data_IF_494742565493
#
_entry.id   IF_494742565493
#
_cell.length_a   1.000
_cell.length_b   1.000
_cell.length_c   1.000
_cell.angle_alpha   90.00
_cell.angle_beta   90.00
_cell.angle_gamma   90.00
#
_symmetry.space_group_name_H-M   'P 1'
#
loop_
_entity.id
_entity.type
_entity.pdbx_description
1 polymer ?
#
# COMPACT_ATOMS: atom_id res chain seq x y z
N UNK A 1 -19.18 32.88 42.59
CA UNK A 1 -19.06 31.78 42.10
C UNK A 1 -18.31 31.18 40.13
N UNK A 2 -17.88 30.10 40.45
CA UNK A 2 -16.72 30.06 39.75
C UNK A 2 -17.10 29.24 38.55
N UNK A 3 -16.37 30.90 37.67
CA UNK A 3 -16.43 30.63 36.39
C UNK A 3 -15.56 29.42 35.23
N UNK A 4 -16.12 28.30 35.03
CA UNK A 4 -15.35 27.19 34.54
C UNK A 4 -14.79 27.42 33.41
N UNK A 5 -13.57 27.61 33.28
CA UNK A 5 -12.71 28.21 31.59
C UNK A 5 -13.00 27.03 31.23
N UNK A 6 -13.78 26.56 29.66
CA UNK A 6 -13.35 25.84 29.36
C UNK A 6 -12.18 25.59 28.21
N UNK A 7 -11.69 24.59 28.17
CA UNK A 7 -10.30 24.53 27.11
C UNK A 7 -10.06 25.04 25.90
N UNK A 8 -9.41 25.86 25.84
CA UNK A 8 -9.73 26.31 24.33
C UNK A 8 -8.79 25.24 23.37
N UNK A 9 -9.40 24.81 22.66
CA UNK A 9 -9.36 23.41 21.47
C UNK A 9 -8.11 24.44 20.36
N UNK A 10 -6.73 24.49 21.12
CA UNK A 10 -5.96 25.13 20.40
C UNK A 10 -5.52 23.73 18.90
N UNK A 11 -6.00 24.14 17.78
CA UNK A 11 -6.50 23.65 16.27
C UNK A 11 -4.69 23.28 16.09
N UNK A 12 -4.18 21.95 17.19
CA UNK A 12 -3.06 20.79 15.65
C UNK A 12 -3.73 21.10 14.51
N UNK A 13 -2.92 20.95 13.57
CA UNK A 13 -2.68 21.01 11.78
C UNK A 13 -3.52 19.09 12.00
N UNK A 14 -4.56 19.11 11.32
CA UNK A 14 -5.60 17.90 11.84
C UNK A 14 -5.41 16.82 11.27
N UNK A 15 -4.78 15.85 12.40
CA UNK A 15 -3.85 14.37 12.24
C UNK A 15 -4.68 14.01 10.47
N UNK A 16 -5.83 13.82 10.28
CA UNK A 16 -6.67 13.02 9.21
C UNK A 16 -6.12 14.56 8.12
N UNK A 17 -5.26 15.46 7.81
CA UNK A 17 -4.44 15.93 6.69
C UNK A 17 -3.15 15.32 6.59
N UNK A 18 -2.48 15.58 7.08
CA UNK A 18 -1.26 14.50 7.52
C UNK A 18 -1.45 13.19 7.17
N UNK A 19 -2.45 12.34 7.40
CA UNK A 19 -3.20 11.34 6.92
C UNK A 19 -3.31 10.72 5.48
N UNK A 20 -4.02 11.93 5.49
CA UNK A 20 -4.60 12.46 3.73
C UNK A 20 -3.12 11.96 2.83
N UNK A 21 -2.15 13.16 3.01
CA UNK A 21 -1.05 13.17 2.49
C UNK A 21 -0.46 11.76 2.42
N UNK A 22 0.19 10.70 3.78
CA UNK A 22 0.58 9.83 3.94
C UNK A 22 -0.09 8.74 3.37
N UNK A 23 -1.24 8.86 2.64
CA UNK A 23 -2.10 7.57 2.14
C UNK A 23 -2.28 8.08 0.63
N UNK A 24 -1.55 8.93 -0.02
CA UNK A 24 -1.41 9.37 -1.41
C UNK A 24 -0.26 8.80 -1.41
N UNK A 25 1.34 9.03 -0.76
CA UNK A 25 1.90 8.43 -0.63
C UNK A 25 2.28 6.89 -0.88
N UNK A 26 1.91 6.33 0.03
CA UNK A 26 1.68 4.74 0.01
C UNK A 26 0.54 4.70 -1.24
N UNK A 27 -0.01 5.07 -1.65
CA UNK A 27 -0.74 5.16 -3.16
C UNK A 27 0.21 4.89 -4.28
N UNK A 28 1.26 5.70 -4.54
CA UNK A 28 2.14 6.35 -5.61
C UNK A 28 3.01 4.86 -5.44
N UNK A 29 3.33 4.53 -4.28
CA UNK A 29 4.28 3.31 -4.30
C UNK A 29 3.42 2.46 -5.06
N UNK A 30 2.71 2.02 -4.23
CA UNK A 30 2.01 0.52 -5.14
C UNK A 30 1.88 1.19 -6.22
N UNK A 31 1.52 2.24 -6.96
CA UNK A 31 1.42 2.04 -8.46
C UNK A 31 2.86 1.68 -9.11
N UNK A 32 4.08 2.00 -8.16
CA UNK A 32 5.10 1.66 -9.10
C UNK A 32 5.80 0.35 -9.09
N UNK A 33 5.05 -0.40 -7.98
CA UNK A 33 4.95 -2.04 -7.30
C UNK A 33 4.30 -2.62 -8.86
N UNK A 34 3.43 -2.03 -9.19
CA UNK A 34 2.12 -2.53 -9.96
C UNK A 34 2.90 -2.40 -11.51
N UNK A 35 3.48 -1.21 -11.47
CA UNK A 35 4.04 -0.81 -13.09
C UNK A 35 5.53 -1.48 -12.86
N UNK A 36 6.28 -2.16 -12.05
CA UNK A 36 7.12 -3.07 -12.31
C UNK A 36 7.14 -4.57 -12.07
N UNK A 37 5.50 -5.04 -11.57
CA UNK A 37 5.26 -6.32 -11.63
C UNK A 37 4.95 -6.68 -12.99
N UNK A 38 4.16 -6.10 -13.94
CA UNK A 38 3.89 -6.17 -15.36
C UNK A 38 5.23 -6.48 -16.37
N UNK A 39 6.25 -5.73 -15.91
CA UNK A 39 7.46 -5.86 -16.44
C UNK A 39 8.48 -7.35 -16.24
N UNK A 40 7.99 -7.71 -15.39
CA UNK A 40 8.23 -9.29 -15.20
C UNK A 40 7.53 -10.22 -15.68
N UNK A 41 6.21 -9.79 -16.07
CA UNK A 41 5.44 -10.89 -16.71
C UNK A 41 5.72 -10.97 -18.28
N UNK A 42 5.83 -9.86 -18.32
CA UNK A 42 6.70 -9.76 -20.43
C UNK A 42 7.87 -10.62 -20.00
N UNK A 43 8.69 -10.24 -19.41
CA UNK A 43 9.99 -10.83 -19.19
C UNK A 43 10.66 -12.20 -18.97
N UNK A 44 8.96 -12.61 -18.25
CA UNK A 44 8.84 -13.97 -18.33
C UNK A 44 8.48 -14.67 -19.84
N UNK A 45 7.90 -14.22 -20.07
CA UNK A 45 6.97 -14.51 -21.54
C UNK A 45 8.09 -14.45 -22.64
N UNK A 46 9.23 -13.81 -22.77
CA UNK A 46 10.32 -13.56 -23.75
C UNK A 46 11.26 -14.80 -22.58
N UNK A 47 11.37 -14.82 -22.00
CA UNK A 47 12.33 -15.92 -21.28
C UNK A 47 11.84 -17.41 -21.57
N UNK A 48 10.31 -17.63 -21.66
CA UNK A 48 10.08 -19.23 -21.92
C UNK A 48 10.12 -19.58 -23.26
N UNK A 49 10.28 -18.43 -24.20
CA UNK A 49 10.15 -18.72 -25.63
C UNK A 49 11.60 -18.85 -25.89
N UNK A 50 12.59 -17.78 -25.55
CA UNK A 50 13.98 -18.53 -25.58
C UNK A 50 14.68 -20.06 -24.97
N UNK A 51 13.69 -20.54 -23.89
CA UNK A 51 13.86 -21.63 -23.13
C UNK A 51 13.37 -22.73 -23.97
N UNK A 52 12.05 -22.59 -24.95
CA UNK A 52 11.75 -23.20 -25.97
C UNK A 52 12.44 -23.95 -26.79
N UNK A 53 13.15 -22.49 -27.62
CA UNK A 53 14.51 -22.50 -28.18
C UNK A 53 15.68 -23.37 -27.89
N UNK A 54 16.11 -23.16 -26.68
CA UNK A 54 17.05 -23.79 -26.43
C UNK A 54 16.85 -25.11 -25.83
N UNK A 55 15.91 -25.85 -25.75
CA UNK A 55 15.26 -27.59 -25.89
C UNK A 55 15.67 -27.36 -24.82
N UNK A 56 16.47 -28.87 -24.84
CA UNK A 56 16.95 -29.91 -23.34
C UNK A 56 18.29 -28.83 -22.45
N UNK A 57 18.63 -27.97 -23.49
CA UNK A 57 20.00 -26.87 -22.36
C UNK A 57 19.32 -26.10 -21.40
N UNK A 58 17.93 -25.93 -21.55
CA UNK A 58 16.72 -24.62 -20.90
C UNK A 58 15.86 -25.28 -20.31
N UNK A 59 15.84 -26.48 -19.80
CA UNK A 59 14.17 -26.94 -19.07
C UNK A 59 13.96 -25.98 -17.75
N UNK A 60 15.09 -26.26 -16.78
CA UNK A 60 14.87 -25.73 -15.49
C UNK A 60 14.52 -24.20 -15.69
N UNK A 61 15.17 -23.46 -16.82
CA UNK A 61 14.60 -22.10 -17.04
C UNK A 61 13.07 -21.80 -17.17
N UNK A 62 12.96 -22.48 -18.34
CA UNK A 62 11.36 -22.42 -18.66
C UNK A 62 10.41 -22.92 -17.49
N UNK A 63 10.96 -23.54 -16.71
CA UNK A 63 10.03 -24.31 -15.64
C UNK A 63 9.96 -22.83 -14.55
N UNK A 64 10.89 -22.03 -14.33
CA UNK A 64 11.05 -21.31 -13.59
C UNK A 64 10.48 -20.18 -14.32
N UNK A 65 10.63 -19.82 -15.55
CA UNK A 65 10.18 -18.42 -16.12
C UNK A 65 8.42 -18.56 -15.78
N UNK A 66 7.71 -19.66 -16.17
CA UNK A 66 6.58 -19.96 -15.55
C UNK A 66 5.91 -19.72 -14.34
N UNK A 67 7.05 -20.03 -13.00
CA UNK A 67 6.85 -19.48 -11.72
C UNK A 67 6.72 -18.02 -11.69
N UNK A 68 7.76 -17.30 -12.28
CA UNK A 68 7.96 -15.99 -12.24
C UNK A 68 6.65 -15.23 -13.39
N UNK A 69 5.77 -16.09 -13.80
CA UNK A 69 4.73 -15.04 -14.64
C UNK A 69 3.29 -15.61 -13.46
N UNK A 70 3.30 -16.75 -12.85
CA UNK A 70 2.47 -16.99 -11.48
C UNK A 70 3.15 -15.71 -10.59
N UNK A 71 3.96 -15.68 -9.96
CA UNK A 71 4.57 -14.70 -9.11
C UNK A 71 4.14 -12.89 -9.60
N UNK A 72 4.39 -13.38 -10.86
CA UNK A 72 3.87 -11.39 -10.92
C UNK A 72 2.60 -11.42 -10.99
N UNK A 73 1.86 -12.26 -11.64
CA UNK A 73 0.20 -12.34 -11.57
C UNK A 73 -0.20 -11.99 -10.01
N UNK A 74 0.33 -12.94 -9.16
CA UNK A 74 -0.19 -12.65 -7.63
C UNK A 74 0.22 -11.31 -7.32
N UNK A 75 1.62 -11.10 -7.73
CA UNK A 75 1.98 -9.34 -6.94
C UNK A 75 0.66 -8.60 -7.31
N UNK A 76 0.56 -8.77 -8.44
CA UNK A 76 -0.81 -7.75 -8.73
C UNK A 76 -1.39 -7.76 -8.61
N UNK A 77 -2.02 -8.75 -8.17
CA UNK A 77 -3.46 -9.17 -7.30
C UNK A 77 -3.37 -8.36 -5.60
N UNK A 78 -2.40 -8.93 -5.02
CA UNK A 78 -2.13 -8.16 -3.94
C UNK A 78 -2.09 -6.39 -4.11
N UNK A 79 -1.44 -6.43 -5.06
CA UNK A 79 -0.83 -5.01 -5.07
C UNK A 79 -2.78 -4.10 -5.41
N UNK A 80 -3.51 -4.89 -6.30
CA UNK A 80 -5.12 -4.30 -6.80
C UNK A 80 -5.39 -4.65 -5.16
N UNK A 81 -5.48 -5.52 -4.39
CA UNK A 81 -6.44 -5.11 -2.78
C UNK A 81 -5.84 -4.33 -2.25
N UNK A 82 -4.50 -4.06 -1.83
CA UNK A 82 -4.04 -2.81 -1.89
C UNK A 82 -4.47 -1.79 -1.94
N UNK A 83 -4.67 -1.34 -3.08
CA UNK A 83 -5.36 -0.19 -4.09
C UNK A 83 -7.01 0.19 -3.31
N UNK A 84 -7.54 -1.10 -2.88
CA UNK A 84 -9.18 -1.47 -2.91
C UNK A 84 -8.90 -0.43 -1.48
N UNK A 85 -8.12 -1.03 -0.48
CA UNK A 85 -8.17 -0.56 1.07
C UNK A 85 -7.96 0.91 1.10
N UNK A 86 -6.58 1.31 0.28
CA UNK A 86 -6.23 2.67 0.17
C UNK A 86 -7.24 3.38 -0.01
N UNK A 87 -7.65 2.96 -1.23
CA UNK A 87 -9.30 4.01 -1.50
C UNK A 87 -10.25 4.39 -0.42
N UNK A 88 -10.38 3.01 0.24
CA UNK A 88 -11.37 2.83 1.57
C UNK A 88 -10.56 4.27 2.88
N UNK A 89 -9.54 4.27 2.94
CA UNK A 89 -8.40 5.06 3.73
C UNK A 89 -8.84 6.26 3.28
N UNK A 90 -8.98 6.71 2.40
CA UNK A 90 -8.91 7.82 1.26
C UNK A 90 -10.39 8.78 2.13
N UNK A 91 -11.71 7.42 1.37
CA UNK A 91 -12.90 8.16 1.66
C UNK A 91 -13.37 8.15 3.21
N UNK A 92 -12.62 7.77 3.93
CA UNK A 92 -12.60 7.48 5.78
C UNK A 92 -11.73 8.96 6.18
N UNK A 93 -10.47 9.15 5.87
CA UNK A 93 -9.84 10.38 5.38
C UNK A 93 -10.79 11.43 5.19
N UNK A 94 -11.39 11.83 4.22
CA UNK A 94 -11.97 12.49 3.43
C UNK A 94 -13.05 13.12 4.25
N UNK A 95 -14.44 12.13 4.76
CA UNK A 95 -15.18 12.27 5.59
C UNK A 95 -15.00 12.93 6.68
N UNK A 96 -14.10 12.37 7.09
CA UNK A 96 -13.12 12.67 8.46
C UNK A 96 -12.88 14.41 8.73
N UNK A 97 -12.27 14.97 7.16
CA UNK A 97 -11.57 16.39 7.29
C UNK A 97 -13.17 17.29 7.03
N UNK A 98 -14.10 16.48 6.12
CA UNK A 98 -15.62 17.44 5.89
C UNK A 98 -16.19 17.87 7.31
N UNK A 99 -16.17 16.80 7.69
CA UNK A 99 -16.75 16.82 9.31
C UNK A 99 -16.26 17.30 10.46
N UNK A 100 -14.92 17.01 10.13
CA UNK A 100 -13.74 18.14 10.95
C UNK A 100 -14.12 19.74 10.98
N UNK A 101 -14.16 20.07 9.54
CA UNK A 101 -14.41 21.10 9.01
C UNK A 101 -16.21 21.77 9.54
N UNK A 102 -16.71 21.39 9.35
CA UNK A 102 -18.28 21.53 9.28
C UNK A 102 -18.42 21.45 11.50
N UNK A 103 -17.82 20.78 11.92
CA UNK A 103 -17.96 20.78 13.51
C UNK A 103 -17.37 21.96 13.92
N UNK A 104 -16.32 22.53 13.20
CA UNK A 104 -15.79 24.20 14.14
C UNK A 104 -16.81 25.07 13.83
N UNK A 105 -17.07 25.05 12.24
CA UNK A 105 -18.26 25.94 12.09
C UNK A 105 -19.43 25.92 12.80
N UNK A 106 -19.63 25.15 13.59
CA UNK A 106 -20.86 24.62 14.13
C UNK A 106 -20.70 24.96 15.46
N UNK A 107 -20.09 24.93 15.97
CA UNK A 107 -18.94 25.25 17.21
C UNK A 107 -18.74 26.64 17.80
N UNK A 108 -18.78 27.62 16.52
CA UNK A 108 -18.15 28.72 16.47
C UNK A 108 -19.73 29.58 16.39
N UNK A 109 -20.72 28.73 15.93
CA UNK A 109 -21.98 29.93 15.89
C UNK A 109 -22.55 29.34 17.00
N UNK A 110 -22.46 28.13 18.08
CA UNK A 110 -23.06 27.72 19.18
C UNK A 110 -22.56 28.74 20.08
N UNK A 111 -21.53 29.01 20.11
CA UNK A 111 -20.92 30.53 21.13
C UNK A 111 -21.85 31.95 21.14
N UNK A 112 -22.57 32.07 20.25
CA UNK A 112 -23.06 33.33 19.79
C UNK A 112 -24.05 33.74 19.91
N UNK A 113 -25.45 32.58 20.53
CA UNK A 113 -26.64 32.81 20.40
C UNK A 113 -27.42 31.53 21.07
N UNK A 114 -28.99 31.97 21.26
CA UNK A 114 -30.02 31.75 22.10
C UNK A 114 -29.74 29.54 21.93
N UNK A 115 -29.64 29.20 20.40
CA UNK A 115 -29.68 27.90 20.35
C UNK A 115 -28.81 27.14 20.74
N UNK A 116 -27.71 27.60 22.09
CA UNK A 116 -26.23 27.20 22.46
C UNK A 116 -26.83 25.27 23.11
N UNK A 117 -28.00 25.14 23.38
CA UNK A 117 -28.53 23.88 24.20
C UNK A 117 -28.83 22.95 22.80
N UNK A 118 -29.30 23.73 21.59
CA UNK A 118 -29.93 22.54 20.35
C UNK A 118 -28.57 22.18 20.00
N UNK A 119 -27.43 23.32 19.50
CA UNK A 119 -26.15 22.99 18.95
C UNK A 119 -25.45 22.21 19.71
N UNK A 120 -25.22 21.96 21.06
CA UNK A 120 -24.96 21.38 21.95
C UNK A 120 -24.68 20.07 21.87
N UNK A 121 -25.90 19.34 21.38
CA UNK A 121 -26.16 18.46 21.43
C UNK A 121 -26.24 17.81 20.00
N UNK A 122 -26.44 18.41 18.76
CA UNK A 122 -25.96 18.27 17.49
C UNK A 122 -24.44 17.71 17.41
N UNK A 123 -23.44 19.05 18.13
CA UNK A 123 -21.85 18.68 18.31
C UNK A 123 -21.82 17.21 19.09
N UNK A 124 -22.52 16.78 20.00
CA UNK A 124 -22.50 15.47 20.97
C UNK A 124 -22.74 14.84 19.75
N UNK A 125 -23.82 14.49 19.30
CA UNK A 125 -24.15 13.21 18.17
C UNK A 125 -23.03 13.38 16.78
N UNK A 126 -22.50 14.58 16.37
CA UNK A 126 -21.33 14.20 15.55
C UNK A 126 -20.02 14.05 16.00
N UNK A 127 -20.01 14.28 17.54
CA UNK A 127 -18.78 13.99 17.99
C UNK A 127 -18.57 12.35 18.53
N UNK A 128 -19.88 11.34 18.53
CA UNK A 128 -20.01 10.27 18.45
C UNK A 128 -20.63 9.44 16.84
N UNK A 129 -20.52 9.56 16.10
CA UNK A 129 -20.28 9.64 14.70
C UNK A 129 -18.42 9.80 14.02
N UNK A 130 -18.22 10.73 14.49
CA UNK A 130 -16.90 11.20 14.33
C UNK A 130 -15.58 10.58 15.00
N UNK A 131 -16.30 9.47 16.35
CA UNK A 131 -15.51 8.51 17.12
C UNK A 131 -15.90 6.69 15.94
N UNK A 132 -16.75 7.38 15.58
CA UNK A 132 -16.81 6.07 14.74
C UNK A 132 -16.11 5.81 13.53
N UNK A 133 -16.05 6.99 12.81
CA UNK A 133 -14.71 6.78 11.79
C UNK A 133 -13.66 6.80 12.11
N UNK A 134 -13.17 7.37 13.51
CA UNK A 134 -11.76 6.87 13.76
C UNK A 134 -11.28 5.70 13.98
N UNK A 135 -12.55 4.62 14.76
CA UNK A 135 -12.58 3.47 14.36
C UNK A 135 -12.35 2.43 13.37
N UNK A 136 -12.76 3.08 11.76
CA UNK A 136 -13.02 2.50 11.02
C UNK A 136 -11.83 2.59 10.57
N UNK A 137 -10.99 4.38 9.92
CA UNK A 137 -9.67 4.35 9.64
C UNK A 137 -9.03 3.59 10.38
N UNK A 138 -8.85 3.01 12.21
CA UNK A 138 -7.77 2.32 12.31
C UNK A 138 -7.99 0.67 12.03
N UNK A 139 -9.43 0.67 12.21
CA UNK A 139 -9.63 -1.02 11.60
C UNK A 139 -8.86 -0.86 9.97
N UNK A 140 -9.31 -0.16 8.95
CA UNK A 140 -8.34 -0.23 7.46
C UNK A 140 -7.02 -0.10 7.62
N UNK A 141 -6.43 1.05 8.99
CA UNK A 141 -5.15 0.46 8.66
C UNK A 141 -4.59 -0.46 9.20
N UNK A 142 -5.00 -1.09 10.33
CA UNK A 142 -4.72 -2.65 10.26
C UNK A 142 -4.66 -3.68 9.07
N UNK A 143 -5.68 -3.53 8.72
CA UNK A 143 -6.04 -4.28 7.20
C UNK A 143 -5.14 -4.11 6.48
N UNK A 144 -4.88 -2.82 6.12
CA UNK A 144 -3.36 -2.64 5.32
C UNK A 144 -2.62 -2.84 5.50
N UNK A 145 -2.06 -3.00 6.56
CA UNK A 145 -0.20 -3.41 7.40
C UNK A 145 -0.61 -4.65 7.04
N UNK A 146 -1.70 -5.47 7.33
CA UNK A 146 -1.46 -7.26 7.57
C UNK A 146 -1.60 -7.49 5.65
N UNK A 147 -2.13 -6.92 4.86
CA UNK A 147 -1.68 -7.22 3.53
C UNK A 147 -0.37 -6.46 2.59
N UNK A 148 -0.25 -5.63 3.65
CA UNK A 148 1.16 -5.22 3.33
C UNK A 148 2.46 -5.87 3.64
N UNK A 149 1.81 -6.90 4.99
CA UNK A 149 2.84 -7.68 5.32
C UNK A 149 2.83 -8.89 4.33
N UNK A 150 1.93 -9.42 4.04
CA UNK A 150 1.89 -10.83 3.12
C UNK A 150 2.63 -10.38 1.96
N UNK A 151 2.14 -8.92 0.99
CA UNK A 151 3.12 -8.48 -0.15
C UNK A 151 4.45 -8.70 0.32
N UNK A 152 4.97 -8.71 1.07
CA UNK A 152 6.12 -8.86 1.50
C UNK A 152 6.80 -10.24 1.71
N UNK A 153 6.29 -11.24 2.54
CA UNK A 153 6.22 -12.59 2.73
C UNK A 153 6.40 -12.82 0.52
N UNK A 154 5.38 -12.48 0.19
CA UNK A 154 5.48 -12.96 -1.27
C UNK A 154 6.35 -12.47 -2.12
N UNK A 155 7.50 -11.29 -1.78
CA UNK A 155 8.38 -10.98 -2.53
C UNK A 155 9.39 -11.51 -1.93
N UNK A 156 9.58 -11.87 -0.47
CA UNK A 156 10.50 -12.97 -0.17
C UNK A 156 11.12 -13.85 -1.03
N UNK A 157 9.76 -14.65 -1.10
CA UNK A 157 9.30 -15.78 -2.23
C UNK A 157 10.20 -15.68 -3.85
N UNK A 158 9.62 -14.17 -3.97
CA UNK A 158 10.05 -13.96 -5.39
C UNK A 158 11.49 -13.75 -5.48
N UNK A 159 12.29 -13.32 -4.08
CA UNK A 159 13.99 -12.95 -3.77
C UNK A 159 14.70 -14.82 -4.46
N UNK A 160 13.62 -15.90 -3.16
CA UNK A 160 14.20 -16.96 -3.76
C UNK A 160 14.10 -17.58 -5.20
N UNK A 161 13.18 -17.04 -5.81
CA UNK A 161 13.06 -17.34 -7.49
C UNK A 161 14.09 -16.81 -8.00
N UNK A 162 14.64 -15.85 -7.86
CA UNK A 162 15.75 -14.82 -8.33
C UNK A 162 16.63 -15.65 -8.29
N UNK A 163 17.29 -16.41 -7.14
CA UNK A 163 18.67 -16.86 -7.30
C UNK A 163 18.56 -17.89 -7.52
N UNK A 164 17.36 -18.66 -7.45
CA UNK A 164 17.24 -20.12 -8.75
C UNK A 164 17.44 -19.94 -10.01
N UNK A 165 16.77 -18.77 -10.51
CA UNK A 165 17.32 -18.38 -11.93
C UNK A 165 18.24 -18.28 -12.35
N UNK A 166 19.48 -17.47 -11.04
CA UNK A 166 20.78 -17.28 -11.86
C UNK A 166 21.55 -18.85 -11.73
N UNK A 167 21.21 -19.46 -10.85
CA UNK A 167 21.69 -20.95 -10.85
C UNK A 167 20.78 -22.05 -11.70
N UNK A 168 19.80 -21.71 -12.68
CA UNK A 168 19.66 -22.52 -14.14
C UNK A 168 20.39 -21.68 -15.15
N UNK A 169 19.87 -20.34 -14.83
CA UNK A 169 21.13 -19.85 -16.12
C UNK A 169 22.53 -20.07 -16.76
N UNK A 170 23.34 -20.24 -15.00
CA UNK A 170 24.65 -20.93 -15.47
C UNK A 170 24.43 -21.84 -15.75
N UNK A 171 23.93 -22.71 -15.62
CA UNK A 171 23.25 -24.27 -16.64
C UNK A 171 23.02 -24.21 -17.91
N UNK A 172 22.93 -23.07 -18.19
CA UNK A 172 22.54 -23.16 -20.09
C UNK A 172 22.88 -23.12 -21.06
N UNK A 173 24.24 -23.45 -21.05
CA UNK A 173 24.76 -23.90 -21.89
C UNK A 173 25.29 -22.56 -23.11
N UNK A 174 24.94 -23.14 -24.31
CA UNK A 174 25.64 -21.58 -25.17
C UNK A 174 24.02 -20.88 -24.80
N UNK A 175 23.33 -20.91 -24.27
CA UNK A 175 22.23 -19.68 -23.96
C UNK A 175 22.63 -18.91 -22.53
N UNK A 176 23.34 -19.49 -21.74
CA UNK A 176 23.81 -19.05 -20.36
C UNK A 176 23.71 -17.43 -20.70
N UNK A 177 24.34 -16.75 -21.11
CA UNK A 177 24.90 -15.78 -21.31
C UNK A 177 23.33 -14.68 -21.30
N UNK A 178 22.12 -15.28 -22.10
CA UNK A 178 20.66 -14.71 -22.12
C UNK A 178 19.95 -14.78 -21.24
N UNK A 179 20.34 -16.07 -20.27
CA UNK A 179 19.48 -16.37 -19.43
C UNK A 179 20.00 -15.75 -18.24
N UNK A 180 21.10 -15.65 -17.91
CA UNK A 180 22.10 -14.68 -17.19
C UNK A 180 21.38 -13.44 -16.69
N UNK A 181 21.38 -12.53 -18.35
CA UNK A 181 20.56 -11.22 -18.55
C UNK A 181 19.22 -11.44 -17.73
N UNK A 182 18.50 -12.11 -18.44
CA UNK A 182 17.03 -12.30 -17.56
C UNK A 182 16.68 -12.50 -16.12
N UNK A 183 17.69 -13.34 -15.98
CA UNK A 183 18.01 -13.61 -14.74
C UNK A 183 18.20 -12.67 -13.56
N UNK A 184 19.31 -11.67 -13.91
CA UNK A 184 19.96 -10.27 -13.01
C UNK A 184 18.92 -9.10 -13.42
N UNK A 185 17.98 -9.11 -14.58
CA UNK A 185 17.12 -8.26 -14.50
C UNK A 185 16.00 -8.40 -13.81
N UNK A 186 15.51 -9.92 -13.34
CA UNK A 186 14.42 -10.30 -12.61
C UNK A 186 14.91 -9.69 -11.37
N UNK A 187 16.05 -10.28 -10.86
CA UNK A 187 16.72 -9.95 -9.10
C UNK A 187 16.79 -8.38 -8.85
N UNK A 188 16.98 -7.55 -10.14
CA UNK A 188 17.15 -6.38 -9.34
C UNK A 188 15.57 -5.74 -9.86
N UNK A 189 14.64 -6.17 -10.32
CA UNK A 189 13.31 -5.86 -9.89
C UNK A 189 12.59 -6.44 -8.98
N UNK A 190 12.96 -7.46 -8.36
CA UNK A 190 12.18 -8.05 -7.39
C UNK A 190 13.37 -6.96 -5.84
N UNK A 191 14.26 -6.69 -5.98
CA UNK A 191 15.00 -5.89 -5.04
C UNK A 191 14.49 -4.43 -5.14
N UNK A 192 14.24 -4.11 -6.54
CA UNK A 192 13.33 -2.99 -6.13
C UNK A 192 12.21 -2.73 -5.85
N UNK A 193 11.29 -3.78 -6.05
CA UNK A 193 9.75 -3.96 -5.55
C UNK A 193 10.10 -3.85 -3.89
N UNK A 194 11.21 -5.05 -3.00
CA UNK A 194 11.26 -5.23 -2.08
C UNK A 194 11.60 -3.64 -1.28
N UNK A 195 12.43 -2.56 -1.78
CA UNK A 195 12.69 -1.31 -1.29
C UNK A 195 11.44 -0.76 -1.27
N UNK A 196 10.91 -0.80 -2.42
CA UNK A 196 9.36 -0.09 -2.43
C UNK A 196 8.38 -0.29 -1.23
N UNK A 197 7.98 -1.43 -1.03
CA UNK A 197 7.47 -2.11 0.02
C UNK A 197 8.32 -1.41 1.45
N UNK A 198 9.52 -1.65 1.63
CA UNK A 198 10.32 -1.38 2.85
C UNK A 198 9.95 0.02 3.26
N UNK A 199 9.67 1.22 2.18
CA UNK A 199 9.55 2.33 2.46
C UNK A 199 8.08 2.30 2.64
N UNK A 200 7.11 1.78 2.31
CA UNK A 200 5.76 1.60 2.46
C UNK A 200 5.44 1.19 4.20
N UNK A 201 6.23 0.20 4.65
CA UNK A 201 6.19 -0.04 6.48
C UNK A 201 6.87 0.88 6.85
N UNK A 202 7.90 1.00 6.57
CA UNK A 202 8.14 2.90 7.33
C UNK A 202 7.35 3.85 7.13
N UNK A 203 6.29 3.61 6.83
CA UNK A 203 5.12 4.56 7.12
C UNK A 203 4.76 5.48 8.22
N UNK A 204 5.02 6.43 8.60
CA UNK A 204 4.21 7.10 9.99
C UNK A 204 2.79 6.69 9.54
N UNK A 205 1.36 6.90 8.64
CA UNK A 205 0.83 6.25 8.24
C UNK A 205 0.12 5.32 9.34
N UNK A 206 1.26 3.64 9.32
CA UNK A 206 0.78 2.71 10.17
C UNK A 206 0.86 2.94 11.73
N UNK A 207 2.10 3.76 11.70
CA UNK A 207 2.49 3.99 13.58
C UNK A 207 1.15 5.10 14.54
N UNK A 208 0.47 5.64 13.42
CA UNK A 208 -0.71 6.53 14.33
C UNK A 208 -1.78 5.45 15.15
N UNK A 209 -2.00 5.59 15.98
CA UNK A 209 -2.81 5.04 17.32
C UNK A 209 -3.85 5.65 17.03
#
# INVERSE_FOLDING_TARGET
MSAALLPAVAAKPSGAAADLLRIVTINEQIKRVVGVSFKINIMALNAIFLAKRAGTAALGFGVLSNELRVFSRDLRNCMEALTGLIHDCVNEVSISLRNGRQDRLLAEVGQAGAAAALLGRVLQQRAAERDGHVRRLAALRRQLKRALDDAFQMVELGGVLAKSAKIEAAYGQSFAPSLAQVSGEFDGIVEEIRGSLEALRRSPFFAAH
#
